data_IF_765685260252
#
_entry.id   IF_765685260252
#
_cell.length_a   1.000
_cell.length_b   1.000
_cell.length_c   1.000
_cell.angle_alpha   90.00
_cell.angle_beta   90.00
_cell.angle_gamma   90.00
#
_symmetry.space_group_name_H-M   'P 1'
#
loop_
_entity.id
_entity.type
_entity.pdbx_description
1 polymer ?
#
# COMPACT_ATOMS: atom_id res chain seq x y z
N UNK A 1 30.01 1.12 -35.57
CA UNK A 1 28.88 1.34 -34.97
C UNK A 1 29.12 0.82 -33.13
N UNK A 2 29.78 2.33 -32.12
CA UNK A 2 30.33 1.85 -30.72
C UNK A 2 28.55 2.14 -29.91
N UNK A 3 28.29 0.90 -29.82
CA UNK A 3 27.27 0.71 -28.63
C UNK A 3 28.05 1.62 -27.04
N UNK A 4 27.47 2.23 -26.48
CA UNK A 4 27.26 3.04 -25.34
C UNK A 4 26.24 2.29 -24.57
N UNK A 5 26.91 1.62 -22.90
CA UNK A 5 25.64 0.94 -22.22
C UNK A 5 26.06 1.88 -21.07
N UNK A 6 24.67 1.76 -20.43
CA UNK A 6 25.04 2.18 -18.95
C UNK A 6 24.50 1.56 -17.97
N UNK A 7 24.77 1.34 -17.18
CA UNK A 7 24.07 0.49 -15.61
C UNK A 7 23.30 1.16 -14.91
N UNK A 8 21.96 0.67 -15.16
CA UNK A 8 21.17 1.70 -14.38
C UNK A 8 21.09 0.21 -13.24
N UNK A 9 21.35 0.99 -11.67
CA UNK A 9 21.04 0.37 -10.26
C UNK A 9 20.21 0.83 -9.91
N UNK A 10 18.81 -0.14 -10.08
CA UNK A 10 17.56 0.53 -9.01
C UNK A 10 17.65 -0.49 -7.33
N UNK A 11 17.67 0.81 -7.12
CA UNK A 11 17.49 0.21 -5.35
C UNK A 11 16.26 0.28 -4.94
N UNK A 12 15.43 -0.51 -5.32
CA UNK A 12 13.86 -0.34 -4.52
C UNK A 12 13.72 -0.96 -3.11
N UNK A 13 13.65 -0.28 -2.15
CA UNK A 13 13.41 -0.87 -0.75
C UNK A 13 12.08 -1.51 -0.81
N UNK A 14 11.49 -3.07 -0.17
CA UNK A 14 10.16 -3.67 -0.25
C UNK A 14 9.94 -3.32 1.10
N UNK A 15 9.14 -2.74 2.28
CA UNK A 15 8.95 -2.70 2.87
C UNK A 15 7.33 -3.72 3.33
N UNK A 16 7.34 -5.23 4.15
CA UNK A 16 5.62 -5.83 4.16
C UNK A 16 5.28 -5.06 5.37
N UNK A 17 4.50 -4.33 5.70
CA UNK A 17 3.55 -3.59 6.90
C UNK A 17 2.57 -4.53 7.27
N UNK A 18 2.60 -4.94 8.53
CA UNK A 18 0.96 -5.28 9.00
C UNK A 18 0.78 -3.85 9.67
N UNK A 19 -0.01 -3.68 10.12
CA UNK A 19 -0.94 -2.78 11.28
C UNK A 19 -2.13 -3.06 11.84
N UNK A 20 -1.75 -3.98 13.11
CA UNK A 20 -3.21 -4.48 13.66
C UNK A 20 -4.33 -3.54 14.02
N UNK A 21 -5.75 -4.14 13.90
CA UNK A 21 -6.61 -3.12 14.48
C UNK A 21 -6.47 -3.06 15.97
N UNK A 22 -6.73 -2.03 16.81
CA UNK A 22 -7.05 -0.51 16.29
C UNK A 22 -6.01 0.01 16.76
N UNK A 23 -4.76 -0.08 16.40
CA UNK A 23 -3.40 0.55 16.55
C UNK A 23 -3.48 1.80 15.28
N UNK A 24 -3.11 3.31 16.00
CA UNK A 24 -3.25 4.35 15.09
C UNK A 24 -2.15 4.15 13.94
N UNK A 25 -2.32 4.79 12.63
CA UNK A 25 -1.37 4.88 12.02
C UNK A 25 -0.55 6.14 12.12
N UNK A 26 0.28 6.38 12.44
CA UNK A 26 1.36 7.67 12.85
C UNK A 26 1.98 8.08 11.73
N UNK A 27 1.97 9.34 10.97
CA UNK A 27 2.92 9.87 10.29
C UNK A 27 4.15 9.80 10.01
N UNK A 28 5.23 10.26 11.52
CA UNK A 28 6.15 9.58 11.60
C UNK A 28 6.41 8.42 11.17
N UNK A 29 5.56 7.04 11.40
CA UNK A 29 6.47 6.00 11.23
C UNK A 29 6.25 5.50 9.56
N UNK A 30 5.71 6.17 8.75
CA UNK A 30 5.47 5.90 7.82
C UNK A 30 6.18 6.53 7.51
N UNK A 31 6.93 7.87 7.66
CA UNK A 31 7.96 8.89 7.12
C UNK A 31 9.18 7.84 6.99
N UNK A 32 9.18 7.15 8.25
CA UNK A 32 11.04 6.32 8.17
C UNK A 32 11.01 5.42 7.31
N UNK A 33 9.52 4.76 7.12
CA UNK A 33 9.59 3.99 6.20
C UNK A 33 9.77 4.34 4.81
N UNK A 34 9.15 5.57 4.40
CA UNK A 34 9.72 6.19 3.28
C UNK A 34 10.84 6.63 2.97
N UNK A 35 11.65 7.01 4.11
CA UNK A 35 13.23 7.26 3.88
C UNK A 35 14.45 5.94 3.62
N UNK A 36 13.90 5.10 4.04
CA UNK A 36 14.62 3.65 3.89
C UNK A 36 15.34 4.07 2.25
N UNK A 37 14.79 4.99 1.47
CA UNK A 37 15.73 5.05 -0.07
C UNK A 37 14.94 5.93 -0.76
N UNK A 38 15.36 6.43 -2.35
CA UNK A 38 15.15 6.75 -3.23
C UNK A 38 13.79 6.24 -3.41
N UNK A 39 13.53 5.24 -3.90
CA UNK A 39 12.59 4.53 -4.12
C UNK A 39 12.02 3.32 -3.19
N UNK A 40 10.88 3.38 -2.68
CA UNK A 40 10.13 2.87 -1.56
C UNK A 40 9.05 2.37 -1.82
N UNK A 41 9.17 1.18 -1.89
CA UNK A 41 7.25 -0.18 -2.31
C UNK A 41 6.70 -0.35 -0.35
N UNK A 42 6.12 0.22 0.02
CA UNK A 42 5.37 -0.58 1.21
C UNK A 42 3.96 -0.85 0.86
N UNK A 43 4.16 -2.41 1.54
CA UNK A 43 2.70 -2.76 0.83
C UNK A 43 2.16 -3.77 2.70
N UNK A 44 0.95 -4.13 2.32
CA UNK A 44 0.18 -5.08 3.35
C UNK A 44 -0.80 -4.51 4.21
N UNK A 45 -1.42 -4.64 5.43
CA UNK A 45 -2.68 -4.83 5.80
C UNK A 45 -2.29 -3.57 6.59
N UNK A 46 -3.08 -2.22 6.39
CA UNK A 46 -2.66 -0.77 6.84
C UNK A 46 -3.66 -0.55 8.03
N UNK A 47 -4.83 -1.78 7.66
CA UNK A 47 -6.46 -1.53 8.59
C UNK A 47 -6.87 -0.34 8.96
N UNK A 48 -6.67 0.59 6.87
CA UNK A 48 -6.93 1.60 6.56
C UNK A 48 -8.53 1.32 5.68
N UNK A 49 -9.27 2.04 6.38
CA UNK A 49 -10.40 2.30 5.67
C UNK A 49 -10.88 3.22 5.10
N UNK A 50 -10.80 3.86 3.47
CA UNK A 50 -11.59 4.73 3.28
C UNK A 50 -12.39 4.54 1.88
N UNK A 51 -13.50 5.89 1.95
CA UNK A 51 -14.49 5.27 1.17
C UNK A 51 -13.87 5.69 -0.70
N UNK A 52 -13.23 6.54 -0.56
CA UNK A 52 -12.29 6.35 -1.61
C UNK A 52 -11.65 5.14 -2.56
N UNK A 53 -11.70 4.33 -1.56
CA UNK A 53 -10.54 3.08 -1.61
C UNK A 53 -11.20 1.71 -1.66
N UNK A 54 -12.18 1.41 -2.45
CA UNK A 54 -13.43 -0.09 -2.36
C UNK A 54 -13.49 0.26 -1.03
N UNK A 55 -13.85 0.68 0.41
CA UNK A 55 -14.14 0.49 1.25
C UNK A 55 -15.71 0.92 2.04
N UNK A 56 -16.48 0.46 2.41
CA UNK A 56 -18.17 0.83 2.54
C UNK A 56 -17.62 2.09 3.60
N UNK A 57 -17.10 1.78 4.59
CA UNK A 57 -17.39 3.41 5.79
C UNK A 57 -15.52 3.92 5.62
N UNK A 58 -15.40 4.47 6.25
CA UNK A 58 -14.25 5.41 6.86
C UNK A 58 -13.61 5.16 8.35
N UNK A 59 -12.30 4.93 8.39
CA UNK A 59 -11.98 4.93 10.36
C UNK A 59 -11.01 5.37 10.18
N UNK A 60 -10.52 6.00 11.68
CA UNK A 60 -9.58 7.02 11.48
C UNK A 60 -8.32 7.01 10.90
N UNK A 61 -8.13 5.61 10.71
CA UNK A 61 -6.37 5.41 9.89
C UNK A 61 -6.50 5.50 8.42
N UNK A 62 -7.88 5.63 8.38
CA UNK A 62 -8.26 5.89 6.56
C UNK A 62 -7.89 7.30 6.13
N UNK A 63 -8.65 8.06 7.32
CA UNK A 63 -8.93 9.55 7.15
C UNK A 63 -7.29 10.12 7.25
N UNK A 64 -6.93 9.34 8.15
CA UNK A 64 -5.60 9.67 8.16
C UNK A 64 -4.41 9.83 7.33
N UNK A 65 -4.41 8.54 6.38
CA UNK A 65 -4.23 7.97 5.29
C UNK A 65 -3.93 8.71 4.06
N UNK A 66 -5.25 9.40 4.16
CA UNK A 66 -6.06 10.41 3.20
C UNK A 66 -5.01 11.57 3.19
N UNK A 67 -5.48 12.18 4.47
CA UNK A 67 -4.49 13.05 4.57
C UNK A 67 -2.86 13.36 4.72
N UNK A 68 -2.31 12.26 4.88
CA UNK A 68 -0.81 11.70 4.11
C UNK A 68 -0.31 11.42 2.82
N UNK A 69 -1.87 11.22 1.86
CA UNK A 69 -1.20 10.82 0.66
C UNK A 69 -0.92 12.89 0.28
N UNK A 70 -1.83 13.22 0.44
CA UNK A 70 -1.83 14.56 -0.01
C UNK A 70 -0.77 15.80 0.76
N UNK A 71 -0.21 14.99 1.64
CA UNK A 71 0.86 15.71 1.92
C UNK A 71 2.48 15.64 2.13
N UNK A 72 2.45 14.25 1.14
CA UNK A 72 3.90 13.39 0.98
C UNK A 72 3.94 12.75 -0.58
N UNK A 73 5.02 13.02 -0.95
CA UNK A 73 5.15 12.48 -2.14
C UNK A 73 5.38 10.99 -2.35
N UNK A 74 4.48 10.29 -1.95
CA UNK A 74 4.09 9.16 -2.08
C UNK A 74 2.47 8.65 -2.94
N UNK A 75 2.15 7.60 -3.69
CA UNK A 75 0.99 7.21 -4.43
C UNK A 75 0.72 6.07 -3.72
N UNK A 76 -0.62 5.86 -3.33
CA UNK A 76 -1.57 4.90 -3.02
C UNK A 76 -1.92 3.78 -4.32
N UNK A 77 -1.65 2.42 -4.69
CA UNK A 77 -1.75 1.96 -4.67
C UNK A 77 -2.52 0.87 -4.19
N UNK A 78 -3.73 0.44 -4.98
CA UNK A 78 -4.96 -0.15 -4.28
C UNK A 78 -5.35 -1.11 -5.30
N UNK A 79 -5.94 -2.74 -4.88
CA UNK A 79 -5.80 -3.32 -4.90
C UNK A 79 -7.61 -3.89 -5.83
N UNK A 80 -7.54 -4.08 -7.22
CA UNK A 80 -9.24 -3.99 -7.53
C UNK A 80 -9.64 -5.11 -6.65
N UNK A 81 -9.28 -5.52 -6.37
CA UNK A 81 -10.34 -7.00 -5.59
C UNK A 81 -9.84 -6.28 -3.72
N UNK A 82 -11.52 -6.49 -3.30
CA UNK A 82 -11.15 -6.84 -1.73
C UNK A 82 -10.23 -7.32 -1.12
N UNK A 83 -9.62 -7.60 -0.26
CA UNK A 83 -8.51 -8.11 0.63
C UNK A 83 -8.91 -8.54 1.67
N UNK A 84 -9.90 -7.88 2.60
CA UNK A 84 -10.51 -8.15 3.45
C UNK A 84 -12.31 -8.74 3.71
N UNK A 85 -12.71 -10.40 3.91
CA UNK A 85 -14.25 -10.88 3.55
C UNK A 85 -14.50 -10.63 5.11
N UNK A 86 -15.63 -10.00 5.61
CA UNK A 86 -15.87 -10.61 7.05
C UNK A 86 -16.86 -11.62 7.25
N UNK A 87 -16.68 -12.36 8.34
CA UNK A 87 -17.40 -13.72 8.25
C UNK A 87 -18.81 -13.38 8.37
N UNK A 88 -19.31 -12.15 8.71
CA UNK A 88 -21.04 -11.90 9.07
C UNK A 88 -21.16 -11.43 7.05
N UNK A 89 -22.11 -12.01 6.95
CA UNK A 89 -22.41 -11.75 5.39
C UNK A 89 -23.17 -10.39 5.30
N UNK A 90 -23.82 -10.02 6.31
CA UNK A 90 -24.33 -8.46 6.62
C UNK A 90 -23.23 -7.19 5.80
N UNK A 91 -22.08 -7.52 6.63
CA UNK A 91 -20.48 -6.75 6.60
C UNK A 91 -20.47 -6.87 5.54
N UNK A 92 -19.66 -5.60 4.48
CA UNK A 92 -19.48 -5.78 3.24
C UNK A 92 -17.80 -5.77 3.37
N UNK A 93 -17.51 -6.38 2.19
CA UNK A 93 -15.63 -6.70 1.67
C UNK A 93 -15.03 -5.33 1.83
N UNK A 94 -13.77 -4.87 2.27
CA UNK A 94 -13.53 -4.05 2.19
C UNK A 94 -11.62 -4.30 1.88
N UNK A 95 -10.74 -2.99 0.99
CA UNK A 95 -9.84 -3.51 0.44
C UNK A 95 -8.80 -2.89 1.83
N UNK A 96 -7.77 -3.68 2.61
CA UNK A 96 -7.45 -3.02 3.73
C UNK A 96 -5.42 -3.58 3.12
N UNK A 97 -5.67 -4.33 2.29
CA UNK A 97 -3.96 -4.07 1.55
C UNK A 97 -3.71 -3.06 0.87
N UNK A 98 -2.55 -2.51 0.67
CA UNK A 98 -2.46 -1.21 0.31
C UNK A 98 -0.86 -1.02 -0.06
N UNK A 99 -0.50 -0.64 -0.68
CA UNK A 99 0.77 0.13 -1.53
C UNK A 99 1.09 1.21 -1.59
N UNK A 100 1.63 1.85 -0.99
CA UNK A 100 2.54 3.11 -0.86
C UNK A 100 3.41 3.17 -1.00
N UNK A 101 3.75 4.23 -2.40
CA UNK A 101 5.22 4.37 -3.07
C UNK A 101 5.90 5.10 -3.01
N UNK A 102 7.11 5.55 -2.53
CA UNK A 102 7.32 6.98 -3.10
C UNK A 102 8.67 6.50 -4.51
N UNK A 103 8.40 7.67 -4.94
CA UNK A 103 9.69 7.85 -6.19
C UNK A 103 9.65 6.50 -7.08
N UNK A 104 8.60 5.71 -7.07
CA UNK A 104 8.91 4.25 -7.54
C UNK A 104 7.60 4.44 -8.47
N UNK A 105 8.04 4.65 -9.73
CA UNK A 105 7.21 4.64 -11.16
C UNK A 105 7.38 3.16 -11.38
N UNK A 106 5.85 2.38 -10.50
CA UNK A 106 5.84 1.11 -10.88
C UNK A 106 4.77 0.79 -11.97
N UNK A 107 4.93 0.60 -13.77
CA UNK A 107 4.12 0.04 -14.04
C UNK A 107 3.80 -1.08 -13.88
N UNK A 108 2.77 -1.52 -12.89
CA UNK A 108 2.01 -2.62 -12.46
C UNK A 108 0.36 -2.97 -13.27
N UNK A 109 1.40 -3.71 -14.61
CA UNK A 109 0.54 -4.41 -15.78
C UNK A 109 -0.40 -5.37 -14.86
N UNK A 110 -0.24 -6.12 -13.86
CA UNK A 110 -1.15 -7.02 -13.19
C UNK A 110 -0.92 -6.97 -11.70
N UNK A 111 -1.67 -6.56 -10.85
CA UNK A 111 -2.06 -7.14 -9.48
C UNK A 111 -2.36 -8.34 -9.24
N UNK A 112 -2.50 -9.78 -9.22
CA UNK A 112 -3.39 -10.73 -8.68
C UNK A 112 -2.36 -11.11 -7.30
N UNK A 113 -3.75 -11.36 -6.75
CA UNK A 113 -3.56 -12.33 -5.64
C UNK A 113 -3.20 -13.58 -5.59
N UNK A 114 -2.37 -13.38 -5.37
CA UNK A 114 -1.90 -14.98 -4.66
C UNK A 114 -2.31 -15.93 -3.65
N UNK A 115 -3.68 -16.48 -4.17
CA UNK A 115 -4.18 -17.42 -3.13
C UNK A 115 -3.51 -19.03 -2.95
N UNK A 116 -2.45 -18.80 -1.48
CA UNK A 116 -2.13 -19.89 -0.85
C UNK A 116 -3.13 -20.69 -0.47
N UNK A 117 -3.64 -21.86 -1.39
CA UNK A 117 -4.05 -23.00 -0.50
C UNK A 117 -4.18 -23.56 0.53
N UNK A 118 -4.68 -23.19 1.65
CA UNK A 118 -3.94 -24.08 2.85
C UNK A 118 -4.54 -25.71 2.92
N UNK A 119 -3.20 -26.16 3.50
CA UNK A 119 -3.77 -27.97 2.78
C UNK A 119 -4.23 -28.16 4.31
#
# INVERSE_FOLDING_TARGET
MAATGCLLQLQTATVSVYLPSPKKLLWRDLRVFLALGDAVILFGDFNCKSPGRRCPNTNHNGDKLTQYEERLEFEIIVLSTSTYYPDIAINRSSTLDIAPTKEAALNLNCIETLSLSSF
#
